data_IF_732112239362
#
_entry.id   IF_732112239362
#
_cell.length_a   1.000
_cell.length_b   1.000
_cell.length_c   1.000
_cell.angle_alpha   90.00
_cell.angle_beta   90.00
_cell.angle_gamma   90.00
#
_symmetry.space_group_name_H-M   'P 1'
#
loop_
_entity.id
_entity.type
_entity.pdbx_description
1 polymer ?
#
# COMPACT_ATOMS: atom_id res chain seq x y z
N UNK A 1 0.15 47.26 -5.69
CA UNK A 1 -0.12 46.06 -6.56
C UNK A 1 -1.24 45.11 -6.07
N UNK A 2 -2.20 44.89 -6.90
CA UNK A 2 -3.71 43.88 -6.98
C UNK A 2 -3.20 42.13 -6.87
N UNK A 3 -3.58 41.70 -5.32
CA UNK A 3 -3.62 40.03 -5.32
C UNK A 3 -5.08 39.88 -5.35
N UNK A 4 -5.79 39.90 -6.30
CA UNK A 4 -6.95 39.07 -6.77
C UNK A 4 -7.41 38.34 -6.10
N UNK A 5 -8.09 38.24 -5.08
CA UNK A 5 -9.19 37.26 -4.67
C UNK A 5 -10.67 37.46 -5.30
N UNK A 6 -10.74 36.80 -6.08
CA UNK A 6 -12.60 36.23 -6.09
C UNK A 6 -13.21 35.47 -5.47
N UNK A 7 -13.63 34.96 -4.74
CA UNK A 7 -14.65 34.51 -3.99
C UNK A 7 -15.97 34.23 -5.03
N UNK A 8 -16.09 33.63 -5.80
CA UNK A 8 -17.33 33.22 -6.34
C UNK A 8 -17.92 31.95 -6.01
N UNK A 9 -18.51 31.84 -4.92
CA UNK A 9 -19.47 30.88 -4.26
C UNK A 9 -20.41 31.07 -5.09
N UNK A 10 -20.74 29.59 -5.65
CA UNK A 10 -22.17 29.32 -6.51
C UNK A 10 -22.48 28.05 -5.36
N UNK A 11 -23.97 28.92 -4.76
CA UNK A 11 -24.64 27.45 -4.08
C UNK A 11 -26.03 27.21 -4.71
N UNK A 12 -25.72 25.69 -5.34
CA UNK A 12 -27.02 24.81 -6.13
C UNK A 12 -26.87 23.50 -5.64
N UNK A 13 -27.86 23.35 -4.31
CA UNK A 13 -28.32 22.29 -4.47
C UNK A 13 -29.70 21.65 -5.24
N UNK A 14 -30.17 20.77 -5.12
CA UNK A 14 -29.53 19.15 -5.08
C UNK A 14 -29.66 18.33 -6.36
N UNK A 15 -28.67 18.02 -6.98
CA UNK A 15 -29.41 17.30 -7.83
C UNK A 15 -28.97 15.51 -8.08
N UNK A 16 -29.69 15.23 -8.56
CA UNK A 16 -29.89 13.56 -9.03
C UNK A 16 -28.74 12.66 -8.82
N UNK A 17 -28.59 11.36 -8.66
CA UNK A 17 -28.03 10.22 -8.79
C UNK A 17 -27.03 10.40 -9.48
N UNK A 18 -25.85 11.20 -9.96
CA UNK A 18 -24.76 11.58 -11.13
C UNK A 18 -24.16 10.17 -10.41
N UNK A 19 -23.75 9.51 -11.67
CA UNK A 19 -22.87 8.24 -11.83
C UNK A 19 -21.77 8.52 -10.98
N UNK A 20 -21.51 7.87 -9.93
CA UNK A 20 -19.82 8.60 -9.11
C UNK A 20 -18.88 7.73 -10.55
N UNK A 21 -18.16 8.64 -11.30
CA UNK A 21 -17.17 7.89 -12.20
C UNK A 21 -16.52 7.41 -10.66
N UNK A 22 -16.41 6.33 -10.47
CA UNK A 22 -15.00 5.74 -9.79
C UNK A 22 -14.43 5.45 -10.62
N UNK A 23 -12.85 5.95 -10.43
CA UNK A 23 -11.79 5.65 -11.27
C UNK A 23 -11.60 3.77 -11.59
N UNK A 24 -11.30 3.51 -12.95
CA UNK A 24 -11.02 2.77 -12.80
C UNK A 24 -10.11 1.86 -11.92
N UNK A 25 -10.49 1.03 -10.83
CA UNK A 25 -9.37 0.86 -9.54
C UNK A 25 -8.08 0.47 -10.17
N UNK A 26 -7.79 -0.08 -11.61
CA UNK A 26 -6.58 -0.45 -12.26
C UNK A 26 -5.71 0.56 -12.41
N UNK A 27 -6.27 1.51 -12.60
CA UNK A 27 -5.78 2.71 -13.14
C UNK A 27 -4.92 3.28 -11.82
N UNK A 28 -5.42 3.27 -10.93
CA UNK A 28 -5.53 3.94 -9.59
C UNK A 28 -3.96 3.00 -8.58
N UNK A 29 -3.85 1.81 -9.04
CA UNK A 29 -3.11 0.63 -8.41
C UNK A 29 -1.70 0.55 -9.15
N UNK A 30 -1.96 1.01 -10.74
CA UNK A 30 -0.95 1.03 -11.47
C UNK A 30 0.10 2.49 -11.16
N UNK A 31 -0.69 3.69 -11.20
CA UNK A 31 0.14 4.68 -11.14
C UNK A 31 0.53 5.12 -9.82
N UNK A 32 -0.06 4.29 -9.11
CA UNK A 32 0.72 4.22 -7.22
C UNK A 32 1.80 3.05 -7.11
N UNK A 33 1.76 1.59 -7.69
CA UNK A 33 2.76 1.48 -7.65
C UNK A 33 4.07 1.80 -9.03
N UNK A 34 3.94 2.34 -10.13
CA UNK A 34 4.76 2.79 -10.97
C UNK A 34 5.17 4.13 -9.86
N UNK A 35 4.74 5.09 -9.29
CA UNK A 35 4.95 6.07 -8.46
C UNK A 35 6.34 5.57 -7.48
N UNK A 36 5.80 4.27 -6.57
CA UNK A 36 6.67 3.71 -5.65
C UNK A 36 7.71 3.03 -6.05
N UNK A 37 7.62 2.55 -7.34
CA UNK A 37 8.90 1.65 -8.06
C UNK A 37 10.17 2.65 -8.81
N UNK A 38 9.30 3.91 -8.86
CA UNK A 38 10.34 5.26 -9.25
C UNK A 38 11.31 5.80 -8.38
N UNK A 39 10.17 5.69 -6.50
CA UNK A 39 11.29 6.24 -5.84
C UNK A 39 12.26 5.06 -5.63
N UNK A 40 12.01 4.02 -5.44
CA UNK A 40 12.28 2.81 -5.26
C UNK A 40 13.91 2.80 -6.14
N UNK A 41 13.35 2.87 -7.33
CA UNK A 41 14.62 2.81 -8.04
C UNK A 41 15.80 4.57 -7.71
N UNK A 42 15.67 5.18 -7.13
CA UNK A 42 16.79 6.59 -6.72
C UNK A 42 17.03 5.68 -5.20
N UNK A 43 18.29 6.35 -4.76
CA UNK A 43 18.89 7.00 -3.86
C UNK A 43 17.69 7.37 -2.93
N UNK A 44 17.67 7.26 -1.60
CA UNK A 44 16.62 7.74 -0.50
C UNK A 44 17.46 8.26 0.04
N UNK A 45 17.15 9.37 1.42
CA UNK A 45 17.76 9.79 2.76
C UNK A 45 16.47 9.91 3.50
N UNK A 46 16.61 8.59 4.26
CA UNK A 46 16.00 8.57 5.13
C UNK A 46 16.19 8.94 6.82
N UNK A 47 15.74 10.28 6.79
CA UNK A 47 16.67 10.87 8.06
C UNK A 47 18.08 11.05 8.19
N UNK A 48 18.92 11.32 7.00
CA UNK A 48 20.36 11.73 7.43
C UNK A 48 21.01 10.16 7.01
N UNK A 49 20.62 9.21 7.29
CA UNK A 49 20.71 7.74 6.54
C UNK A 49 20.50 7.73 4.98
N UNK A 50 21.36 7.07 4.18
CA UNK A 50 21.64 6.95 2.80
C UNK A 50 21.41 5.40 2.36
N UNK A 51 19.73 5.28 2.06
CA UNK A 51 19.31 4.29 1.22
C UNK A 51 19.90 3.74 -0.41
N UNK A 52 20.20 2.87 -0.71
CA UNK A 52 20.63 2.79 -2.56
C UNK A 52 18.99 1.94 -2.93
N UNK A 53 19.01 2.46 -3.98
CA UNK A 53 18.26 2.08 -4.84
C UNK A 53 18.10 0.36 -4.92
N UNK A 54 16.49 -0.09 -5.05
CA UNK A 54 16.52 -1.14 -4.70
C UNK A 54 15.64 -1.62 -5.80
N UNK A 55 15.29 -3.07 -6.14
CA UNK A 55 14.34 -3.84 -6.79
C UNK A 55 12.63 -3.16 -7.30
N UNK A 56 12.31 -3.67 -7.89
CA UNK A 56 10.91 -3.10 -7.84
C UNK A 56 9.73 -3.70 -7.28
N UNK A 57 8.91 -3.56 -7.36
CA UNK A 57 7.82 -4.29 -6.41
C UNK A 57 6.77 -4.64 -7.39
N UNK A 58 6.05 -5.85 -7.44
CA UNK A 58 4.83 -6.33 -7.81
C UNK A 58 3.78 -5.70 -7.57
N UNK A 59 2.57 -5.75 -8.17
CA UNK A 59 1.44 -5.78 -7.16
C UNK A 59 0.80 -7.12 -6.61
N UNK A 60 0.19 -7.12 -5.69
CA UNK A 60 -0.01 -8.45 -4.81
C UNK A 60 -1.87 -7.68 -4.49
N UNK A 61 -2.45 -9.03 -4.48
CA UNK A 61 -4.04 -9.08 -4.77
C UNK A 61 -4.97 -8.75 -3.24
N UNK A 62 -4.07 -9.79 -2.49
CA UNK A 62 -4.29 -10.14 -0.63
C UNK A 62 -3.73 -8.52 -0.05
N UNK A 63 -2.50 -8.25 -0.23
CA UNK A 63 -2.32 -6.65 -0.30
C UNK A 63 -3.16 -5.91 -0.12
N UNK A 64 -4.16 -5.52 -1.61
CA UNK A 64 -5.18 -4.53 -1.67
C UNK A 64 -6.03 -5.04 -1.04
N UNK A 65 -6.86 -5.89 -1.16
CA UNK A 65 -7.70 -6.42 -0.04
C UNK A 65 -7.47 -6.00 1.03
N UNK A 66 -6.40 -6.42 1.83
CA UNK A 66 -5.95 -6.19 2.96
C UNK A 66 -5.98 -4.57 3.61
N UNK A 67 -5.34 -3.59 2.81
CA UNK A 67 -5.19 -2.18 2.81
C UNK A 67 -6.73 -1.62 2.47
N UNK A 68 -7.55 -2.31 1.45
CA UNK A 68 -8.83 -1.73 1.01
C UNK A 68 -9.50 -2.03 2.39
N UNK A 69 -9.62 -3.22 3.24
CA UNK A 69 -10.84 -3.60 4.44
C UNK A 69 -10.07 -2.52 6.03
N UNK A 70 -8.83 -2.27 5.87
CA UNK A 70 -8.18 -1.67 7.25
C UNK A 70 -8.11 -0.50 6.86
N UNK A 71 -8.48 0.60 5.94
CA UNK A 71 -8.56 2.01 5.12
C UNK A 71 -10.12 2.10 5.44
N UNK A 72 -10.96 1.10 4.74
CA UNK A 72 -12.29 1.32 5.19
C UNK A 72 -12.53 1.47 6.54
N UNK A 73 -12.21 0.68 7.68
CA UNK A 73 -12.22 0.32 9.09
C UNK A 73 -12.25 2.13 9.31
N UNK A 74 -11.01 2.04 8.89
CA UNK A 74 -10.50 3.71 9.27
C UNK A 74 -11.31 4.67 9.05
N UNK A 75 -11.88 4.78 7.81
CA UNK A 75 -12.44 6.03 7.02
C UNK A 75 -14.12 6.06 7.75
N UNK A 76 -14.80 5.17 8.07
CA UNK A 76 -15.87 4.55 8.72
C UNK A 76 -16.17 5.19 10.03
N UNK A 77 -14.96 4.76 10.94
CA UNK A 77 -14.69 5.00 12.19
C UNK A 77 -14.24 6.49 12.59
N UNK A 78 -13.59 6.96 11.77
CA UNK A 78 -13.03 8.37 11.91
C UNK A 78 -11.51 8.20 13.12
N UNK A 79 -10.93 7.82 12.51
CA UNK A 79 -9.45 7.52 13.35
C UNK A 79 -8.78 6.89 12.22
N UNK A 80 -7.17 7.19 12.53
CA UNK A 80 -5.44 6.74 12.12
C UNK A 80 -4.94 5.84 13.00
N UNK A 81 -4.74 4.35 12.71
CA UNK A 81 -3.99 3.78 13.22
C UNK A 81 -3.47 2.68 12.37
N UNK A 82 -2.23 2.28 13.25
CA UNK A 82 -2.12 0.82 12.72
C UNK A 82 -2.58 -0.34 13.49
N UNK A 83 -3.61 -0.21 14.23
CA UNK A 83 -4.26 -0.90 15.14
C UNK A 83 -5.76 -1.02 14.81
N UNK A 84 -6.44 -1.70 13.88
CA UNK A 84 -7.86 -1.93 13.61
C UNK A 84 -8.92 -1.86 14.64
N UNK A 85 -9.84 -1.07 14.22
CA UNK A 85 -11.04 -1.04 15.35
C UNK A 85 -11.63 -2.47 16.17
N UNK A 86 -11.37 -3.83 15.76
CA UNK A 86 -11.32 -5.04 16.14
C UNK A 86 -10.30 -5.49 16.61
N UNK A 87 -9.14 -4.97 17.01
CA UNK A 87 -7.71 -5.02 17.33
C UNK A 87 -6.99 -5.94 16.57
N UNK A 88 -7.15 -5.79 14.94
CA UNK A 88 -6.30 -6.30 13.73
C UNK A 88 -5.01 -5.41 13.79
N UNK A 89 -4.00 -6.09 13.24
CA UNK A 89 -3.04 -5.44 13.33
C UNK A 89 -2.23 -5.31 11.39
N UNK A 90 -1.38 -4.77 11.40
CA UNK A 90 -0.87 -4.85 10.06
C UNK A 90 -0.93 -6.11 9.36
N UNK A 91 -0.25 -7.08 10.10
CA UNK A 91 -0.32 -8.86 9.58
C UNK A 91 -1.44 -9.41 9.78
N UNK A 92 -2.47 -8.89 10.62
CA UNK A 92 -3.38 -10.10 11.02
C UNK A 92 -4.66 -9.60 9.68
N UNK A 93 -4.07 -8.59 9.17
CA UNK A 93 -5.14 -7.87 8.39
C UNK A 93 -5.12 -8.61 6.84
N UNK A 94 -4.28 -9.70 6.73
CA UNK A 94 -4.28 -10.03 5.68
C UNK A 94 -4.90 -11.37 5.34
N UNK A 95 -5.65 -11.74 4.22
CA UNK A 95 -6.99 -12.74 4.28
C UNK A 95 -6.14 -14.33 4.62
N UNK A 96 -4.77 -14.32 4.12
CA UNK A 96 -4.14 -15.64 4.15
C UNK A 96 -3.80 -15.99 5.75
N UNK A 97 -4.57 -17.53 5.86
CA UNK A 97 -4.06 -17.69 7.07
C UNK A 97 -2.76 -18.05 7.35
N UNK A 98 -2.17 -17.29 8.60
CA UNK A 98 -0.24 -18.13 8.86
C UNK A 98 -0.24 -18.93 8.83
N UNK A 99 -1.23 -20.18 8.61
CA UNK A 99 -0.58 -21.78 9.05
C UNK A 99 -0.43 -21.80 7.72
N UNK A 100 0.68 -21.67 7.26
CA UNK A 100 1.97 -22.33 6.51
C UNK A 100 1.83 -23.57 7.97
N UNK A 101 1.62 -24.73 7.01
CA UNK A 101 2.25 -26.14 7.94
C UNK A 101 4.10 -25.82 7.92
N UNK A 102 4.10 -25.44 9.34
CA UNK A 102 5.69 -25.89 10.04
C UNK A 102 5.64 -27.17 9.83
N UNK A 103 5.71 -28.55 8.86
CA UNK A 103 5.71 -29.84 9.01
C UNK A 103 6.52 -30.58 7.82
N UNK A 104 7.78 -30.37 8.29
CA UNK A 104 8.60 -31.49 6.59
C UNK A 104 10.14 -31.34 7.08
N UNK A 105 10.85 -31.41 8.08
CA UNK A 105 11.87 -32.02 8.37
C UNK A 105 12.51 -33.34 7.57
N UNK A 106 13.07 -32.96 6.55
CA UNK A 106 13.93 -33.49 6.40
C UNK A 106 15.49 -33.67 5.76
N UNK A 107 16.40 -33.33 6.68
CA UNK A 107 17.63 -34.11 6.17
C UNK A 107 18.50 -33.74 4.86
N UNK A 108 19.04 -32.70 4.83
CA UNK A 108 20.82 -33.01 4.22
C UNK A 108 22.03 -32.17 5.01
N UNK A 109 22.18 -33.05 5.67
CA UNK A 109 23.80 -32.60 6.48
C UNK A 109 24.64 -32.08 5.26
N UNK A 110 25.31 -31.04 5.74
CA UNK A 110 26.82 -30.97 4.39
C UNK A 110 26.76 -31.30 3.03
N UNK A 111 26.70 -30.42 2.16
CA UNK A 111 27.84 -29.97 0.79
C UNK A 111 28.86 -28.80 1.49
N UNK A 112 29.81 -29.02 1.93
CA UNK A 112 30.78 -28.29 1.88
C UNK A 112 31.34 -27.78 0.38
N UNK A 113 31.26 -26.62 0.00
CA UNK A 113 32.52 -25.67 -0.85
C UNK A 113 32.71 -26.42 -2.43
N UNK A 114 33.10 -25.75 -3.33
CA UNK A 114 33.73 -25.52 -4.34
C UNK A 114 32.79 -24.96 -5.23
N UNK A 115 32.86 -23.75 -5.65
CA UNK A 115 34.55 -23.09 -6.89
C UNK A 115 34.30 -21.86 -6.36
N UNK A 116 35.87 -21.17 -6.58
CA UNK A 116 36.19 -20.13 -7.29
C UNK A 116 36.79 -20.69 -8.86
N UNK A 117 37.03 -19.87 -9.46
CA UNK A 117 36.92 -20.26 -11.43
C UNK A 117 36.37 -20.97 -11.84
#
# INVERSE_FOLDING_TARGET
>A
MTDGNTDAGDTTGPSAPGNVIVPDDTDFAEQMLNAVNQARAQEQNCGGEIMPAVPALTWDYDLQEAAFRHSSDMANGGFMSHTGSDNSTLISVLPIPVTLPMHGARTWLRVRKIFPL
#
